data_IF_789284431703
#
_entry.id   IF_789284431703
#
_cell.length_a   1.000
_cell.length_b   1.000
_cell.length_c   1.000
_cell.angle_alpha   90.00
_cell.angle_beta   90.00
_cell.angle_gamma   90.00
#
_symmetry.space_group_name_H-M   'P 1'
#
loop_
_entity.id
_entity.type
_entity.pdbx_description
1 polymer ?
#
# COMPACT_ATOMS: atom_id res chain seq x y z
N UNK A 1 3.85 -0.25 8.82
CA UNK A 1 2.96 -0.44 8.03
C UNK A 1 3.50 -0.12 6.50
N UNK A 2 4.36 1.34 6.65
CA UNK A 2 4.77 1.74 5.29
C UNK A 2 6.20 1.45 4.57
N UNK A 3 6.14 0.91 3.12
CA UNK A 3 7.12 0.60 2.91
C UNK A 3 7.49 1.86 1.62
N UNK A 4 8.59 2.14 0.53
CA UNK A 4 8.78 2.96 -0.20
C UNK A 4 7.81 2.89 -1.03
N UNK A 5 6.52 4.34 -0.97
CA UNK A 5 5.70 4.75 -1.96
C UNK A 5 4.13 3.86 -1.96
N UNK A 6 4.27 2.85 -0.94
CA UNK A 6 3.05 2.49 -0.32
C UNK A 6 2.80 2.55 0.86
N UNK A 7 1.59 1.90 1.70
CA UNK A 7 1.12 1.36 2.38
C UNK A 7 0.86 0.21 2.89
N UNK A 8 1.06 -1.14 3.87
CA UNK A 8 0.22 -2.24 3.86
C UNK A 8 -0.92 -2.36 4.45
N UNK A 9 -1.87 -3.31 3.60
CA UNK A 9 -3.21 -3.54 4.52
C UNK A 9 -2.74 -3.65 5.70
N UNK A 10 -1.81 -4.84 5.94
CA UNK A 10 -1.77 -5.38 7.10
C UNK A 10 -0.56 -5.59 7.96
N UNK A 11 0.39 -5.63 8.89
CA UNK A 11 1.19 -5.88 9.44
C UNK A 11 1.66 -7.29 9.36
N UNK A 12 2.88 -7.49 9.52
CA UNK A 12 3.50 -8.92 9.78
C UNK A 12 3.43 -9.08 10.99
N UNK A 13 2.48 -9.71 11.64
CA UNK A 13 2.30 -9.75 13.14
C UNK A 13 1.05 -10.73 13.80
N UNK A 14 1.39 -11.22 14.64
CA UNK A 14 -0.10 -12.04 15.03
C UNK A 14 -1.10 -10.98 15.52
N UNK A 15 -2.21 -11.43 15.38
CA UNK A 15 -3.43 -10.48 16.24
C UNK A 15 -4.24 -11.55 17.35
N UNK A 16 -4.84 -10.51 18.66
CA UNK A 16 -5.24 -11.34 19.34
C UNK A 16 -7.18 -11.60 18.48
N UNK A 17 -7.65 -11.22 17.62
CA UNK A 17 -9.06 -11.41 17.39
C UNK A 17 -8.70 -12.90 16.16
N UNK A 18 -9.26 -13.61 16.03
CA UNK A 18 -8.81 -14.04 14.90
C UNK A 18 -9.57 -13.97 13.60
N UNK A 19 -8.54 -13.63 11.88
CA UNK A 19 -9.38 -12.83 11.08
C UNK A 19 -9.52 -14.44 10.04
N UNK A 20 -10.40 -15.40 10.43
CA UNK A 20 -10.39 -16.49 9.34
C UNK A 20 -10.76 -16.00 7.85
N UNK A 21 -10.09 -16.44 6.67
CA UNK A 21 -10.70 -16.23 5.26
C UNK A 21 -11.17 -17.65 4.73
N UNK A 22 -12.29 -17.64 4.67
CA UNK A 22 -12.58 -19.16 4.46
C UNK A 22 -13.71 -18.74 2.93
N UNK A 23 -13.05 -19.51 1.79
CA UNK A 23 -13.51 -19.78 0.71
C UNK A 23 -14.13 -21.40 0.63
N UNK A 24 -15.27 -21.37 -0.38
CA UNK A 24 -15.91 -22.71 -0.57
C UNK A 24 -15.67 -24.01 1.39
N UNK A 25 -15.96 -23.37 1.92
CA UNK A 25 -16.08 -24.38 3.34
C UNK A 25 -14.48 -24.26 3.74
N UNK A 26 -13.50 -24.09 2.91
CA UNK A 26 -12.20 -24.30 3.49
C UNK A 26 -11.68 -23.21 4.26
N UNK A 27 -10.85 -23.30 4.82
CA UNK A 27 -10.00 -22.24 6.05
C UNK A 27 -8.66 -21.87 4.55
N UNK A 28 -8.26 -20.68 4.29
CA UNK A 28 -7.41 -20.94 3.75
C UNK A 28 -6.06 -19.74 4.47
N UNK A 29 -5.94 -19.14 5.22
CA UNK A 29 -5.74 -18.67 5.87
C UNK A 29 -5.05 -19.49 7.52
N UNK A 30 -3.93 -18.49 8.11
CA UNK A 30 -3.61 -18.90 9.80
C UNK A 30 -4.32 -17.43 10.16
N UNK A 31 -5.83 -17.54 10.89
CA UNK A 31 -5.91 -17.00 11.53
C UNK A 31 -5.74 -15.58 12.48
N UNK A 32 -4.87 -16.24 13.34
CA UNK A 32 -4.11 -15.78 13.53
C UNK A 32 -2.74 -15.10 13.66
N UNK A 33 -2.48 -15.25 12.42
CA UNK A 33 -1.47 -14.77 11.62
C UNK A 33 -1.81 -14.23 10.06
N UNK A 34 -2.33 -13.67 10.13
CA UNK A 34 -3.22 -13.50 8.79
C UNK A 34 -2.74 -12.61 7.67
N UNK A 35 -1.23 -12.70 8.08
CA UNK A 35 -0.51 -11.55 7.36
C UNK A 35 -0.08 -12.74 5.48
N UNK A 36 -0.53 -12.03 4.79
CA UNK A 36 0.14 -12.55 3.72
C UNK A 36 0.57 -11.95 2.06
N UNK A 37 1.62 -11.65 2.46
CA UNK A 37 2.53 -10.23 1.86
C UNK A 37 3.05 -10.08 0.53
N UNK A 38 2.26 -11.49 0.08
CA UNK A 38 2.66 -11.97 -1.47
C UNK A 38 1.38 -12.12 -2.06
N UNK A 39 1.38 -11.15 -3.70
CA UNK A 39 -0.24 -11.15 -4.28
C UNK A 39 0.47 -11.92 -5.96
N UNK A 40 0.34 -13.16 -5.49
CA UNK A 40 0.45 -14.29 -6.48
C UNK A 40 -0.15 -15.33 -6.52
N UNK A 41 -0.28 -16.12 -7.44
CA UNK A 41 -0.76 -17.51 -7.80
C UNK A 41 -2.53 -17.52 -8.17
N UNK A 42 -3.45 -18.36 -7.72
CA UNK A 42 -5.03 -18.08 -8.16
C UNK A 42 -5.33 -16.98 -7.16
N UNK A 43 -6.88 -16.55 -8.34
CA UNK A 43 -7.42 -15.27 -7.91
C UNK A 43 -7.93 -15.62 -6.67
N UNK A 44 -8.83 -16.62 -6.42
CA UNK A 44 -9.68 -16.58 -5.65
C UNK A 44 -8.64 -17.11 -3.78
N UNK A 45 -7.77 -18.01 -4.19
CA UNK A 45 -7.47 -18.72 -3.20
C UNK A 45 -5.95 -18.16 -2.26
N UNK A 46 -5.21 -17.12 -3.53
CA UNK A 46 -4.31 -16.74 -2.91
C UNK A 46 -4.46 -15.02 -2.84
N UNK A 47 -4.47 -14.35 -4.42
CA UNK A 47 -4.46 -13.20 -4.48
C UNK A 47 -5.34 -12.09 -3.79
N UNK A 48 -6.60 -12.51 -3.78
CA UNK A 48 -8.04 -11.86 -2.70
C UNK A 48 -7.83 -11.77 -1.41
N UNK A 49 -7.40 -13.18 -1.22
CA UNK A 49 -6.58 -12.98 -0.04
C UNK A 49 -5.59 -12.14 0.59
N UNK A 50 -4.34 -12.13 -0.23
CA UNK A 50 -3.44 -11.16 -0.05
C UNK A 50 -3.67 -10.05 -0.21
N UNK A 51 -4.75 -9.91 -0.94
CA UNK A 51 -4.96 -7.77 -1.66
C UNK A 51 -5.41 -7.10 -0.53
N UNK A 52 -5.92 -7.87 0.92
CA UNK A 52 -6.56 -7.23 2.28
C UNK A 52 -5.58 -7.74 3.10
N UNK A 53 -5.15 -8.48 3.10
CA UNK A 53 -4.20 -8.69 4.11
C UNK A 53 -2.33 -8.91 4.14
N UNK A 54 -2.23 -8.12 3.25
CA UNK A 54 -0.71 -7.79 3.38
C UNK A 54 -0.17 -6.82 1.99
N UNK A 55 -0.60 -7.02 0.86
CA UNK A 55 -0.61 -6.19 -0.04
C UNK A 55 -0.15 -4.41 0.44
N UNK A 56 0.78 -4.07 0.19
CA UNK A 56 1.29 -2.50 -0.03
C UNK A 56 0.23 -1.33 -0.82
N UNK A 57 0.00 -0.62 -0.65
CA UNK A 57 -1.56 0.00 -1.61
C UNK A 57 -0.74 1.44 -1.94
N UNK A 58 -0.92 2.23 -2.83
CA UNK A 58 -0.21 3.22 -3.33
C UNK A 58 -1.10 4.26 -2.99
N UNK A 59 -2.53 4.01 -2.97
CA UNK A 59 -3.94 4.63 -3.05
C UNK A 59 -4.14 5.71 -1.40
N UNK A 60 -4.37 4.88 -0.49
CA UNK A 60 -4.11 5.30 0.77
C UNK A 60 -2.82 6.50 1.18
N UNK A 61 -1.92 5.70 0.70
CA UNK A 61 -0.43 6.35 1.10
C UNK A 61 -0.36 8.20 1.23
N UNK A 62 -0.79 8.84 0.36
CA UNK A 62 -0.57 9.95 0.01
C UNK A 62 -1.34 10.55 0.81
N UNK A 63 -2.63 9.94 1.53
CA UNK A 63 -3.26 10.15 2.77
C UNK A 63 -2.55 10.10 4.06
N UNK A 64 -1.86 9.17 4.19
CA UNK A 64 -1.20 9.00 5.35
C UNK A 64 0.10 10.29 5.32
N UNK A 65 0.58 10.98 4.32
CA UNK A 65 1.48 11.77 4.67
C UNK A 65 0.76 13.23 4.63
N UNK A 66 -0.06 13.21 4.01
CA UNK A 66 -1.00 14.72 4.37
C UNK A 66 -1.18 14.79 5.86
N UNK A 67 -1.77 13.56 6.77
CA UNK A 67 -1.94 12.96 8.11
C UNK A 67 -1.09 13.58 8.77
N UNK A 68 0.24 13.39 8.37
CA UNK A 68 1.70 13.76 9.15
C UNK A 68 2.12 14.82 9.03
N UNK A 69 1.83 15.48 7.82
CA UNK A 69 2.11 17.17 7.72
C UNK A 69 0.78 17.96 8.63
N UNK A 70 -0.35 17.46 8.82
CA UNK A 70 -1.12 17.84 9.39
C UNK A 70 -0.71 18.01 10.83
N UNK A 71 -0.53 16.56 11.47
CA UNK A 71 -0.33 16.33 12.89
C UNK A 71 0.90 17.13 13.44
N UNK A 72 1.96 17.35 12.62
CA UNK A 72 2.78 17.83 12.87
C UNK A 72 3.50 19.58 12.69
N UNK A 73 2.40 19.90 11.64
CA UNK A 73 2.30 21.26 11.02
C UNK A 73 3.71 21.43 10.19
N UNK A 74 4.38 22.74 10.32
CA UNK A 74 5.62 23.13 9.50
C UNK A 74 6.60 22.13 10.04
N UNK A 75 7.21 21.46 10.65
CA UNK A 75 8.11 20.98 11.31
C UNK A 75 7.77 19.46 10.72
N UNK A 76 6.66 18.74 10.32
CA UNK A 76 6.39 17.49 9.98
C UNK A 76 6.53 17.83 8.06
N UNK A 77 6.30 18.96 7.69
CA UNK A 77 6.09 19.07 6.01
C UNK A 77 7.05 18.24 5.40
N UNK A 78 8.33 18.69 5.67
CA UNK A 78 9.49 18.02 5.18
C UNK A 78 9.77 16.37 5.31
N UNK A 79 9.11 16.24 6.47
CA UNK A 79 9.29 14.65 6.45
C UNK A 79 7.59 13.82 5.73
N UNK A 80 6.54 14.40 5.45
CA UNK A 80 5.81 14.26 4.67
C UNK A 80 5.89 13.99 3.09
N UNK A 81 6.59 15.40 2.76
CA UNK A 81 7.42 15.67 1.46
C UNK A 81 8.18 14.49 1.10
N UNK A 82 8.94 14.06 1.76
CA UNK A 82 10.29 13.00 2.20
C UNK A 82 9.12 11.50 1.75
N UNK A 83 8.51 11.21 2.65
CA UNK A 83 7.71 9.61 2.28
C UNK A 83 7.31 9.68 1.25
N UNK A 84 6.12 11.36 0.79
CA UNK A 84 5.27 11.14 -0.46
C UNK A 84 6.13 10.69 -1.79
N UNK A 85 7.71 11.16 -1.70
CA UNK A 85 8.13 11.20 -2.98
C UNK A 85 9.19 9.63 -2.90
N UNK A 86 8.97 9.22 -1.74
CA UNK A 86 9.80 7.68 -1.95
C UNK A 86 9.07 6.71 -3.03
N UNK A 87 7.50 7.27 -3.38
CA UNK A 87 6.86 6.67 -4.82
C UNK A 87 7.74 7.00 -6.04
N UNK A 88 8.53 7.97 -6.12
CA UNK A 88 9.09 8.45 -7.68
C UNK A 88 9.76 7.17 -8.19
N UNK A 89 10.43 6.13 -7.20
CA UNK A 89 10.91 4.95 -8.02
C UNK A 89 9.83 4.12 -8.47
N UNK A 90 8.59 4.38 -8.22
CA UNK A 90 7.48 3.31 -8.89
C UNK A 90 7.04 4.71 -10.15
N UNK A 91 7.01 5.72 -10.30
CA UNK A 91 6.63 5.71 -11.20
C UNK A 91 7.93 6.18 -12.56
N UNK A 92 8.94 6.12 -11.91
CA UNK A 92 9.73 5.82 -12.91
C UNK A 92 10.12 4.33 -13.55
N UNK A 93 9.67 3.75 -12.96
CA UNK A 93 9.38 2.21 -13.38
C UNK A 93 8.00 1.22 -13.50
N UNK A 94 8.43 0.32 -14.18
CA UNK A 94 7.24 -0.51 -14.24
C UNK A 94 5.94 -0.18 -15.51
N UNK A 95 4.97 0.50 -15.40
CA UNK A 95 4.28 1.52 -16.39
C UNK A 95 4.88 3.39 -15.97
N UNK A 96 5.70 3.77 -17.26
CA UNK A 96 6.11 5.12 -17.02
C UNK A 96 5.13 5.79 -16.95
N UNK A 97 5.56 6.99 -15.72
CA UNK A 97 4.33 8.02 -15.74
C UNK A 97 3.14 7.83 -14.72
N UNK A 98 3.32 6.70 -14.13
CA UNK A 98 1.91 5.88 -13.49
C UNK A 98 2.13 5.17 -11.77
N UNK A 99 1.50 5.37 -11.21
CA UNK A 99 1.45 4.52 -9.90
C UNK A 99 0.61 3.09 -10.31
N UNK A 100 1.16 1.60 -9.84
CA UNK A 100 0.51 0.21 -9.32
C UNK A 100 -0.23 0.80 -8.59
N UNK A 101 -1.31 -0.37 -8.89
CA UNK A 101 -2.71 -0.31 -7.86
C UNK A 101 -2.08 -0.68 -6.36
N UNK A 102 -1.05 -2.00 -6.51
CA UNK A 102 -0.47 -2.67 -5.13
C UNK A 102 0.62 -2.79 -5.40
N UNK A 103 1.37 -3.18 -4.61
CA UNK A 103 2.76 -3.98 -4.32
C UNK A 103 2.60 -5.27 -3.60
N UNK A 104 3.49 -6.21 -3.52
CA UNK A 104 3.89 -7.32 -2.54
C UNK A 104 4.56 -6.34 -1.21
N UNK A 105 3.75 -7.05 -0.40
CA UNK A 105 3.68 -6.25 1.31
C UNK A 105 5.58 -6.72 1.75
N UNK A 106 5.72 -8.16 0.67
CA UNK A 106 6.77 -8.39 1.56
C UNK A 106 8.35 -7.74 0.72
N UNK A 107 9.63 -7.51 0.98
CA UNK A 107 10.34 -7.15 -0.02
C UNK A 107 10.99 -8.02 -0.97
N UNK A 108 11.33 -7.95 -2.12
CA UNK A 108 11.12 -6.22 -2.67
C UNK A 108 10.33 -5.33 -3.13
N UNK A 109 9.12 -5.80 -2.06
CA UNK A 109 8.02 -4.90 -3.11
C UNK A 109 7.37 -4.95 -4.02
N UNK A 110 7.75 -6.32 -5.38
CA UNK A 110 7.36 -6.18 -6.46
C UNK A 110 6.00 -5.38 -6.60
N UNK A 111 5.89 -4.78 -7.61
CA UNK A 111 4.82 -3.85 -8.17
C UNK A 111 3.73 -4.93 -8.89
N UNK A 112 2.10 -5.15 -8.31
CA UNK A 112 0.86 -6.17 -8.78
C UNK A 112 0.08 -5.54 -9.25
N UNK A 113 -1.33 -5.91 -9.54
CA UNK A 113 -2.47 -5.19 -9.88
C UNK A 113 -2.07 -4.21 -11.07
N UNK A 114 -3.13 -3.63 -11.02
CA UNK A 114 -3.08 -2.95 -12.21
C UNK A 114 -1.62 -2.11 -12.45
N UNK A 115 -1.11 -1.61 -13.69
CA UNK A 115 0.00 -1.44 -13.59
C UNK A 115 -0.02 0.27 -13.69
N UNK A 116 -1.08 0.83 -14.13
CA UNK A 116 -1.52 2.63 -14.28
C UNK A 116 -3.09 2.88 -13.34
N UNK A 117 -2.77 3.18 -12.08
CA UNK A 117 -3.97 2.89 -11.44
C UNK A 117 -4.43 4.59 -11.38
N UNK A 118 -5.64 4.75 -11.75
CA UNK A 118 -5.87 6.38 -11.41
C UNK A 118 -5.98 6.96 -9.85
N UNK A 119 -6.96 6.02 -9.03
CA UNK A 119 -6.93 6.41 -7.70
C UNK A 119 -5.85 7.25 -7.34
N UNK A 120 -4.75 6.18 -7.19
CA UNK A 120 -3.33 5.90 -6.67
C UNK A 120 -2.17 7.42 -7.26
N UNK A 121 -2.80 7.28 -8.64
CA UNK A 121 -2.18 8.65 -9.13
C UNK A 121 -2.89 9.70 -8.64
N UNK A 122 -4.32 10.21 -8.85
CA UNK A 122 -4.71 11.22 -8.47
C UNK A 122 -4.26 11.86 -7.08
N UNK A 123 -4.36 10.95 -6.09
CA UNK A 123 -4.12 11.51 -4.68
C UNK A 123 -2.96 11.56 -4.33
N UNK A 124 -2.07 11.12 -5.44
CA UNK A 124 -0.65 11.28 -5.32
C UNK A 124 0.11 12.59 -5.56
N UNK A 125 -0.68 13.43 -7.05
CA UNK A 125 -0.81 14.65 -7.14
C UNK A 125 -1.48 15.49 -6.31
N UNK A 126 -2.31 15.15 -5.63
CA UNK A 126 -3.53 16.17 -4.62
C UNK A 126 -2.62 16.66 -4.02
N UNK A 127 -2.01 15.12 -2.53
CA UNK A 127 -1.26 15.73 -2.00
C UNK A 127 0.11 16.61 -2.34
N UNK A 128 0.57 15.84 -3.31
CA UNK A 128 1.65 16.81 -4.06
C UNK A 128 1.75 18.14 -3.83
N UNK A 129 0.82 18.64 -4.94
CA UNK A 129 -0.26 20.01 -4.96
C UNK A 129 0.10 20.79 -3.57
N UNK A 130 -1.18 20.03 -2.42
CA UNK A 130 -0.68 20.87 -1.26
C UNK A 130 0.35 20.90 -0.20
N UNK A 131 1.30 20.06 -0.46
CA UNK A 131 2.09 20.09 0.63
C UNK A 131 3.27 20.82 -0.18
N UNK A 132 3.40 20.66 -1.76
CA UNK A 132 4.39 21.84 -2.30
C UNK A 132 4.16 22.94 -2.37
N UNK A 133 2.96 23.37 -3.00
CA UNK A 133 2.20 25.27 -2.99
C UNK A 133 1.70 25.79 -1.77
N UNK A 134 1.68 24.97 -0.43
CA UNK A 134 1.05 26.07 0.40
C UNK A 134 1.35 25.54 1.58
#
# INVERSE_FOLDING_TARGET
LLVPGAIRSLADRPVSHPLPVNFRGSLLNDPHRPYWGQYTGDEDTCRKPAYHNGTAWTWPFPSYCEAWAMTYGAAGRQTALAWLTSSIRLVETGCLGHLPEVLDGNYPHTTRGCDAQAWGASEWVRVWVKLSEG
#
